data_IF_378717560323
#
_entry.id   IF_378717560323
#
_cell.length_a   1.000
_cell.length_b   1.000
_cell.length_c   1.000
_cell.angle_alpha   90.00
_cell.angle_beta   90.00
_cell.angle_gamma   90.00
#
_symmetry.space_group_name_H-M   'P 1'
#
loop_
_entity.id
_entity.type
_entity.pdbx_description
1 polymer ?
#
# COMPACT_ATOMS: atom_id res chain seq x y z
N UNK A 1 -26.05 12.10 -31.30
CA UNK A 1 -24.53 12.81 -31.55
C UNK A 1 -25.20 13.89 -31.66
N UNK A 2 -24.23 14.93 -30.61
CA UNK A 2 -24.19 15.81 -30.76
C UNK A 2 -23.02 17.04 -29.86
N UNK A 3 -22.42 17.18 -31.04
CA UNK A 3 -21.12 17.60 -30.80
C UNK A 3 -21.20 18.95 -30.44
N UNK A 4 -20.30 19.53 -28.62
CA UNK A 4 -20.83 20.31 -28.35
C UNK A 4 -19.46 21.19 -28.17
N UNK A 5 -19.15 22.13 -29.00
CA UNK A 5 -18.50 23.14 -29.28
C UNK A 5 -17.89 24.00 -28.26
N UNK A 6 -16.57 24.05 -27.84
CA UNK A 6 -16.36 25.07 -26.46
C UNK A 6 -15.16 25.96 -27.21
N UNK A 7 -15.15 26.99 -27.47
CA UNK A 7 -14.36 27.78 -28.08
C UNK A 7 -13.98 28.80 -26.56
N UNK A 8 -12.33 28.22 -26.44
CA UNK A 8 -11.60 28.97 -25.24
C UNK A 8 -10.79 29.69 -25.60
N UNK A 9 -10.97 30.85 -25.32
CA UNK A 9 -10.11 32.15 -25.26
C UNK A 9 -8.37 31.75 -24.73
N UNK A 10 -7.59 31.67 -25.65
CA UNK A 10 -5.77 31.21 -25.09
C UNK A 10 -5.54 32.17 -24.55
N UNK A 11 -5.48 31.98 -22.81
CA UNK A 11 -4.20 33.04 -22.05
C UNK A 11 -2.84 31.99 -22.39
N UNK A 12 -2.03 33.06 -22.75
CA UNK A 12 -0.45 32.22 -22.83
C UNK A 12 0.06 31.70 -21.64
N UNK A 13 -0.57 32.16 -20.01
CA UNK A 13 0.51 31.50 -18.96
C UNK A 13 -0.16 30.54 -18.34
N UNK A 14 -1.54 29.95 -18.92
CA UNK A 14 -2.22 28.50 -17.61
C UNK A 14 -1.58 27.62 -18.34
N UNK A 15 -0.63 26.91 -18.96
CA UNK A 15 -0.18 26.14 -19.76
C UNK A 15 0.97 24.95 -18.61
N UNK A 16 1.20 25.80 -17.95
CA UNK A 16 2.54 24.93 -16.65
C UNK A 16 1.79 23.76 -15.80
N UNK A 17 0.57 24.60 -15.50
CA UNK A 17 0.06 24.19 -14.49
C UNK A 17 -1.22 22.63 -14.63
N UNK A 18 -1.67 22.68 -15.77
CA UNK A 18 -2.03 21.19 -16.54
C UNK A 18 -1.26 20.19 -16.79
N UNK A 19 0.00 20.93 -16.93
CA UNK A 19 1.07 19.41 -17.34
C UNK A 19 1.34 19.26 -16.15
N UNK A 20 1.72 19.70 -14.89
CA UNK A 20 2.19 19.18 -13.26
C UNK A 20 0.54 18.38 -13.32
N UNK A 21 -0.60 18.74 -13.14
CA UNK A 21 -1.40 17.81 -13.31
C UNK A 21 -1.63 16.81 -13.75
N UNK A 22 -1.38 16.16 -14.74
CA UNK A 22 -1.21 15.06 -15.69
C UNK A 22 -0.05 14.25 -15.34
N UNK A 23 0.89 14.73 -15.21
CA UNK A 23 2.10 14.74 -14.39
C UNK A 23 1.96 13.81 -13.09
N UNK A 24 1.35 14.37 -12.26
CA UNK A 24 1.32 13.83 -10.83
C UNK A 24 0.01 12.50 -11.14
N UNK A 25 -1.54 12.88 -11.98
CA UNK A 25 -2.30 11.79 -12.33
C UNK A 25 -1.57 10.98 -12.33
N UNK A 26 -0.56 10.58 -13.61
CA UNK A 26 0.31 9.62 -14.48
C UNK A 26 1.12 9.02 -13.46
N UNK A 27 1.70 9.92 -12.46
CA UNK A 27 2.76 9.32 -11.24
C UNK A 27 1.74 8.61 -10.87
N UNK A 28 0.70 9.08 -10.08
CA UNK A 28 -0.33 8.33 -9.27
C UNK A 28 -0.81 6.99 -9.53
N UNK A 29 -1.21 7.29 -10.84
CA UNK A 29 -1.75 5.60 -11.79
C UNK A 29 -0.75 4.97 -11.78
N UNK A 30 0.34 5.44 -12.14
CA UNK A 30 2.05 4.31 -12.68
C UNK A 30 2.43 3.64 -10.85
N UNK A 31 2.18 4.61 -9.81
CA UNK A 31 2.68 3.73 -8.55
C UNK A 31 1.36 3.16 -7.90
N UNK A 32 0.36 3.06 -8.65
CA UNK A 32 -0.88 2.19 -8.20
C UNK A 32 -0.54 1.07 -8.64
N UNK A 33 -0.65 1.28 -10.45
CA UNK A 33 -0.05 -0.24 -11.04
C UNK A 33 0.83 -0.81 -10.52
N UNK A 34 2.26 -0.34 -10.32
CA UNK A 34 3.50 -1.32 -10.38
C UNK A 34 3.31 -1.60 -8.96
N UNK A 35 2.81 -0.82 -7.80
CA UNK A 35 2.73 -1.01 -6.52
C UNK A 35 1.57 -2.33 -6.41
N UNK A 36 0.52 -2.26 -7.23
CA UNK A 36 -0.26 -3.72 -7.45
C UNK A 36 0.83 -5.45 -7.83
N UNK A 37 1.86 -5.11 -8.70
CA UNK A 37 2.41 -6.50 -9.08
C UNK A 37 2.97 -6.87 -7.66
N UNK A 38 3.82 -6.41 -7.01
CA UNK A 38 5.26 -7.32 -5.99
C UNK A 38 4.27 -7.43 -4.90
N UNK A 39 2.92 -6.67 -4.54
CA UNK A 39 2.06 -7.63 -3.51
C UNK A 39 1.11 -8.51 -4.16
N UNK A 40 0.64 -8.93 -5.51
CA UNK A 40 0.13 -9.76 -6.32
C UNK A 40 1.30 -10.81 -6.84
N UNK A 41 2.16 -11.05 -6.35
CA UNK A 41 3.12 -12.18 -5.67
C UNK A 41 1.83 -12.90 -4.95
N UNK A 42 0.47 -12.89 -5.46
CA UNK A 42 -0.41 -14.01 -4.93
C UNK A 42 -0.11 -14.91 -3.94
N UNK A 43 -0.97 -14.78 -2.84
CA UNK A 43 -1.11 -15.88 -1.74
C UNK A 43 -1.44 -17.19 -2.50
N UNK A 44 -0.46 -17.71 -2.22
CA UNK A 44 -1.21 -19.21 -2.65
C UNK A 44 -1.64 -19.95 -1.61
N UNK A 45 -1.41 -19.07 -0.76
CA UNK A 45 -2.34 -20.01 0.43
C UNK A 45 -3.85 -19.88 0.45
N UNK A 46 -4.55 -21.08 0.67
CA UNK A 46 -5.79 -21.92 0.54
C UNK A 46 -6.37 -21.87 1.61
N UNK A 47 -7.36 -21.04 2.31
CA UNK A 47 -8.22 -20.88 3.80
C UNK A 47 -8.89 -21.72 3.78
N UNK A 48 -9.09 -22.65 4.61
CA UNK A 48 -10.14 -23.76 5.25
C UNK A 48 -10.80 -23.61 6.09
N UNK A 49 -12.03 -22.97 6.16
CA UNK A 49 -12.61 -22.66 7.35
C UNK A 49 -13.40 -24.22 8.03
N UNK A 50 -13.83 -24.05 9.14
CA UNK A 50 -14.91 -24.79 9.88
C UNK A 50 -16.39 -24.78 9.08
N UNK A 51 -16.88 -26.29 8.64
CA UNK A 51 -18.15 -25.98 8.04
C UNK A 51 -19.33 -26.03 9.19
N UNK A 52 -20.18 -25.28 8.68
CA UNK A 52 -21.36 -24.88 9.62
C UNK A 52 -22.40 -25.67 8.73
N UNK A 53 -22.30 -25.42 7.42
CA UNK A 53 -23.22 -26.27 6.71
C UNK A 53 -23.47 -27.60 5.73
N UNK A 54 -23.74 -28.76 6.46
CA UNK A 54 -23.48 -29.54 5.47
C UNK A 54 -23.63 -30.46 4.37
N UNK A 55 -22.09 -30.53 3.89
CA UNK A 55 -22.22 -30.42 2.40
C UNK A 55 -23.04 -32.09 2.14
N UNK A 56 -23.56 -31.65 0.76
CA UNK A 56 -24.48 -33.15 0.07
C UNK A 56 -23.50 -33.11 -1.08
N UNK A 57 -22.65 -34.44 -1.54
CA UNK A 57 -22.24 -34.75 -2.16
C UNK A 57 -22.94 -35.46 -3.31
N UNK A 58 -23.64 -34.46 -4.58
CA UNK A 58 -23.88 -35.00 -5.92
C UNK A 58 -23.36 -34.30 -6.61
N UNK A 59 -22.31 -33.27 -6.92
CA UNK A 59 -22.03 -32.48 -7.77
C UNK A 59 -22.97 -31.26 -8.32
N UNK A 60 -23.49 -30.63 -7.19
CA UNK A 60 -24.51 -29.61 -7.79
C UNK A 60 -24.58 -28.79 -6.53
N UNK A 61 -25.06 -27.82 -6.61
CA UNK A 61 -25.51 -27.15 -5.50
C UNK A 61 -26.73 -27.42 -5.31
N UNK A 62 -26.74 -28.12 -4.09
CA UNK A 62 -28.14 -28.85 -3.54
C UNK A 62 -29.10 -27.61 -3.19
N UNK A 63 -28.30 -26.88 -2.47
CA UNK A 63 -28.96 -25.42 -1.59
C UNK A 63 -28.29 -24.33 -2.26
N UNK A 64 -28.52 -22.55 -1.95
CA UNK A 64 -27.72 -22.18 -2.57
C UNK A 64 -26.85 -21.54 -0.88
N UNK A 65 -27.54 -22.11 0.35
CA UNK A 65 -26.89 -21.58 1.72
C UNK A 65 -25.53 -22.93 1.71
N UNK A 66 -25.81 -24.19 0.63
CA UNK A 66 -24.40 -25.33 1.19
C UNK A 66 -23.01 -24.40 1.51
N UNK A 67 -23.06 -23.95 0.42
CA UNK A 67 -21.09 -23.42 0.17
C UNK A 67 -20.98 -21.83 0.88
N UNK A 68 -22.16 -21.24 1.40
CA UNK A 68 -22.31 -20.16 1.58
C UNK A 68 -20.76 -19.90 2.50
N UNK A 69 -20.40 -20.60 3.97
CA UNK A 69 -19.49 -20.13 4.74
C UNK A 69 -18.21 -21.55 4.41
N UNK A 70 -18.47 -21.67 3.07
CA UNK A 70 -17.15 -21.57 2.52
C UNK A 70 -16.25 -20.41 2.14
N UNK A 71 -15.06 -20.50 2.11
CA UNK A 71 -14.08 -19.40 1.22
C UNK A 71 -13.83 -19.59 -0.43
N UNK A 72 -14.03 -19.02 -0.55
CA UNK A 72 -14.56 -19.05 -2.50
C UNK A 72 -13.08 -18.27 -2.90
N UNK A 73 -12.51 -18.71 -4.06
CA UNK A 73 -11.24 -18.34 -4.86
C UNK A 73 -11.46 -18.35 -6.29
N UNK A 74 -11.44 -17.56 -6.88
CA UNK A 74 -11.30 -17.31 -8.69
C UNK A 74 -10.43 -18.09 -9.02
N UNK A 75 -10.18 -19.27 -9.55
CA UNK A 75 -9.66 -20.23 -10.52
C UNK A 75 -8.98 -18.93 -11.76
N UNK A 76 -7.72 -19.16 -11.75
CA UNK A 76 -7.12 -17.94 -13.37
C UNK A 76 -7.15 -18.68 -14.15
N UNK A 77 -7.26 -18.16 -15.27
CA UNK A 77 -7.23 -19.17 -16.93
C UNK A 77 -5.62 -19.15 -17.16
N UNK A 78 -5.73 -20.63 -17.65
CA UNK A 78 -4.02 -20.72 -17.65
C UNK A 78 -3.84 -20.63 -19.31
N UNK A 79 -2.79 -19.80 -19.67
CA UNK A 79 -2.30 -18.94 -20.88
C UNK A 79 -2.07 -20.08 -21.72
N UNK A 80 -2.01 -21.38 -21.82
CA UNK A 80 -1.96 -22.39 -22.18
C UNK A 80 -2.72 -23.60 -22.89
N UNK A 81 -3.93 -22.43 -22.74
CA UNK A 81 -5.72 -22.61 -23.35
C UNK A 81 -5.25 -22.12 -25.10
N UNK A 82 -5.62 -23.57 -25.67
CA UNK A 82 -4.95 -23.08 -27.58
C UNK A 82 -5.92 -21.70 -27.52
N UNK A 83 -6.64 -20.90 -27.22
CA UNK A 83 -7.55 -20.02 -27.47
C UNK A 83 -7.23 -18.61 -26.75
N UNK A 84 -6.21 -17.72 -26.65
CA UNK A 84 -5.75 -16.74 -25.64
C UNK A 84 -6.88 -16.12 -25.92
N UNK A 85 -7.39 -15.72 -25.25
CA UNK A 85 -8.35 -14.38 -24.79
C UNK A 85 -9.83 -14.87 -24.89
N UNK A 86 -9.98 -16.16 -24.46
CA UNK A 86 -11.83 -16.62 -24.38
C UNK A 86 -11.42 -16.38 -22.72
N UNK A 87 -12.27 -15.16 -22.14
CA UNK A 87 -12.36 -15.13 -20.25
C UNK A 87 -13.48 -16.48 -20.45
N UNK A 88 -12.68 -16.78 -19.26
CA UNK A 88 -13.87 -17.78 -18.41
C UNK A 88 -13.79 -17.78 -17.09
N UNK A 89 -15.49 -17.87 -16.64
CA UNK A 89 -14.76 -17.78 -14.82
C UNK A 89 -15.01 -19.69 -13.91
N UNK A 90 -13.97 -19.50 -13.69
CA UNK A 90 -13.88 -20.94 -12.58
C UNK A 90 -13.61 -20.43 -11.22
N UNK A 91 -14.29 -21.28 -10.46
CA UNK A 91 -14.65 -20.78 -8.92
C UNK A 91 -14.20 -21.94 -7.94
N UNK A 92 -13.18 -21.97 -7.43
CA UNK A 92 -12.38 -22.87 -6.37
C UNK A 92 -13.56 -22.36 -4.92
N UNK A 93 -13.99 -23.43 -3.92
CA UNK A 93 -14.62 -23.41 -2.56
C UNK A 93 -14.11 -24.30 -1.46
N UNK A 94 -13.83 -23.97 -0.77
CA UNK A 94 -13.19 -24.70 0.22
C UNK A 94 -13.38 -25.04 1.69
N UNK A 95 -14.12 -25.97 2.71
CA UNK A 95 -14.23 -26.03 3.75
C UNK A 95 -13.61 -26.93 4.39
N UNK A 96 -14.01 -27.57 5.88
CA UNK A 96 -13.49 -28.57 6.28
C UNK A 96 -14.42 -28.85 7.53
N UNK A 97 -14.62 -30.34 8.06
CA UNK A 97 -14.87 -30.70 9.30
C UNK A 97 -13.43 -31.30 10.04
N UNK A 98 -14.46 -32.33 10.94
CA UNK A 98 -13.54 -32.82 11.64
C UNK A 98 -12.77 -34.40 10.76
N UNK A 99 -13.30 -34.62 9.78
CA UNK A 99 -13.35 -35.71 9.25
C UNK A 99 -12.50 -35.55 7.72
N UNK A 100 -13.26 -34.57 6.83
CA UNK A 100 -12.74 -34.24 5.90
C UNK A 100 -12.46 -32.78 5.25
N UNK A 101 -11.79 -32.72 4.27
CA UNK A 101 -11.74 -30.80 3.35
C UNK A 101 -12.66 -31.34 2.55
N UNK A 102 -13.98 -30.78 2.28
CA UNK A 102 -14.95 -30.40 1.29
C UNK A 102 -13.49 -29.18 0.06
N UNK A 103 -14.22 -29.43 -1.13
CA UNK A 103 -13.87 -29.09 -1.72
C UNK A 103 -14.71 -29.01 -3.48
N UNK A 104 -15.58 -27.66 -3.78
CA UNK A 104 -15.57 -27.88 -4.70
C UNK A 104 -15.33 -26.65 -5.74
N UNK A 105 -15.24 -27.34 -7.07
CA UNK A 105 -15.02 -26.75 -8.42
C UNK A 105 -16.13 -26.32 -9.39
N UNK A 106 -16.21 -24.99 -9.65
CA UNK A 106 -17.52 -24.60 -10.32
C UNK A 106 -16.94 -23.79 -11.41
N UNK A 107 -17.36 -24.36 -12.67
CA UNK A 107 -16.87 -23.65 -13.68
C UNK A 107 -17.65 -23.46 -15.00
N UNK A 108 -18.47 -22.76 -15.80
CA UNK A 108 -19.02 -22.21 -17.36
C UNK A 108 -18.26 -23.31 -18.15
N UNK A 109 -19.23 -24.47 -18.41
CA UNK A 109 -18.96 -25.12 -19.78
C UNK A 109 -19.80 -25.30 -20.69
N UNK A 110 -19.78 -24.67 -22.22
CA UNK A 110 -20.03 -24.73 -23.09
C UNK A 110 -21.01 -25.97 -23.59
N UNK A 111 -20.32 -27.18 -22.92
CA UNK A 111 -20.94 -28.31 -23.49
C UNK A 111 -22.19 -28.65 -23.19
N UNK A 112 -23.06 -29.02 -24.42
CA UNK A 112 -24.46 -29.81 -24.02
C UNK A 112 -23.77 -31.25 -23.65
N UNK A 113 -23.87 -32.24 -22.93
CA UNK A 113 -23.62 -33.23 -23.11
C UNK A 113 -24.18 -34.23 -24.22
N UNK A 114 -24.43 -33.75 -25.43
CA UNK A 114 -25.04 -34.24 -26.35
C UNK A 114 -24.69 -34.71 -27.79
N UNK A 115 -22.73 -34.85 -27.55
CA UNK A 115 -22.17 -35.42 -28.42
C UNK A 115 -21.43 -36.92 -28.01
N UNK A 116 -21.74 -38.25 -28.65
CA UNK A 116 -21.19 -39.28 -28.14
C UNK A 116 -19.79 -39.12 -28.34
N UNK A 117 -18.82 -38.99 -27.26
CA UNK A 117 -17.41 -39.27 -26.91
C UNK A 117 -16.66 -40.16 -27.91
N UNK A 118 -16.29 -39.72 -28.72
CA UNK A 118 -15.92 -41.00 -29.66
C UNK A 118 -14.75 -41.21 -28.71
N UNK A 119 -14.60 -42.69 -28.57
CA UNK A 119 -14.56 -43.59 -27.36
C UNK A 119 -12.86 -43.42 -26.63
N UNK A 120 -12.00 -42.33 -27.13
CA UNK A 120 -11.05 -42.23 -26.77
C UNK A 120 -10.58 -40.74 -26.22
N UNK A 121 -12.01 -39.46 -26.11
CA UNK A 121 -11.63 -38.69 -26.22
C UNK A 121 -11.98 -38.01 -24.62
N UNK A 122 -10.84 -37.27 -24.32
CA UNK A 122 -10.81 -36.65 -22.93
C UNK A 122 -12.15 -36.06 -22.42
N UNK A 123 -12.72 -36.18 -21.52
CA UNK A 123 -13.58 -35.72 -20.46
C UNK A 123 -13.29 -34.19 -19.95
N UNK A 124 -14.01 -33.45 -19.72
CA UNK A 124 -13.95 -32.32 -18.77
C UNK A 124 -13.80 -33.08 -17.42
N UNK A 125 -13.10 -32.59 -16.89
CA UNK A 125 -12.41 -33.15 -15.50
C UNK A 125 -12.03 -32.04 -14.02
N UNK A 126 -11.82 -32.59 -12.94
CA UNK A 126 -11.22 -31.64 -11.98
C UNK A 126 -10.42 -32.06 -11.51
N UNK A 127 -9.52 -31.98 -10.40
CA UNK A 127 -8.83 -32.46 -9.61
C UNK A 127 -8.22 -31.74 -8.65
N UNK A 128 -8.50 -32.70 -7.33
CA UNK A 128 -7.20 -31.87 -6.16
C UNK A 128 -6.32 -32.54 -5.56
N UNK A 129 -5.14 -32.27 -5.69
CA UNK A 129 -4.00 -32.76 -5.35
C UNK A 129 -3.36 -31.96 -3.88
N UNK A 130 -3.04 -33.06 -2.62
CA UNK A 130 -2.44 -32.71 -1.45
C UNK A 130 -1.37 -33.02 -1.47
N UNK A 131 -0.36 -32.65 -0.71
CA UNK A 131 0.95 -32.74 -0.06
C UNK A 131 0.54 -32.95 0.94
N UNK A 132 0.37 -34.13 2.14
CA UNK A 132 0.47 -34.15 3.24
C UNK A 132 1.76 -34.25 4.10
N UNK A 133 2.69 -33.63 4.02
CA UNK A 133 3.99 -33.15 4.72
C UNK A 133 5.55 -32.97 4.19
N UNK A 134 5.15 -32.60 2.80
CA UNK A 134 6.38 -32.00 2.21
C UNK A 134 7.38 -33.14 1.54
N UNK A 135 7.23 -34.02 1.67
CA UNK A 135 7.70 -35.25 0.94
C UNK A 135 7.56 -36.02 -0.67
N UNK A 136 8.29 -36.41 -0.99
CA UNK A 136 7.63 -37.05 -2.14
C UNK A 136 6.64 -38.52 -2.03
N UNK A 137 6.75 -38.99 -1.04
CA UNK A 137 5.87 -39.89 -0.64
C UNK A 137 3.94 -39.75 0.05
N UNK A 138 4.06 -38.31 -0.10
CA UNK A 138 2.89 -38.75 0.48
C UNK A 138 2.03 -37.53 -0.55
N UNK A 139 2.07 -37.17 -1.79
CA UNK A 139 1.09 -37.05 -2.72
C UNK A 139 0.15 -37.74 -3.09
N UNK A 140 -1.11 -36.86 -2.58
CA UNK A 140 -2.21 -37.60 -3.43
C UNK A 140 -3.54 -36.73 -4.12
N UNK A 141 -3.82 -37.41 -5.27
CA UNK A 141 -4.49 -36.74 -6.09
C UNK A 141 -5.99 -37.33 -6.52
N UNK A 142 -6.68 -36.63 -6.23
CA UNK A 142 -8.49 -36.55 -6.48
C UNK A 142 -8.52 -36.44 -7.69
N UNK A 143 -9.16 -37.50 -8.37
CA UNK A 143 -9.34 -36.71 -10.06
C UNK A 143 -11.18 -37.24 -10.01
N UNK A 144 -11.80 -36.50 -10.70
CA UNK A 144 -13.13 -36.89 -11.45
C UNK A 144 -13.14 -36.55 -12.78
N UNK A 145 -14.11 -37.31 -13.32
CA UNK A 145 -14.25 -36.94 -14.99
C UNK A 145 -15.67 -37.14 -15.40
N UNK A 146 -16.33 -36.21 -15.91
CA UNK A 146 -17.73 -36.00 -16.32
C UNK A 146 -17.66 -36.91 -17.45
N UNK A 147 -18.21 -38.26 -17.55
CA UNK A 147 -18.25 -39.05 -19.03
C UNK A 147 -20.19 -39.61 -18.45
N UNK A 148 -20.49 -39.19 -20.00
CA UNK A 148 -22.07 -39.82 -20.43
C UNK A 148 -23.18 -39.88 -19.35
N UNK A 149 -23.35 -38.99 -18.59
CA UNK A 149 -24.65 -40.02 -17.64
C UNK A 149 -24.20 -40.83 -16.63
N UNK A 150 -23.19 -41.34 -16.27
CA UNK A 150 -22.52 -41.64 -15.17
C UNK A 150 -21.53 -41.27 -14.94
N UNK A 151 -21.40 -40.60 -13.54
CA UNK A 151 -20.70 -39.79 -12.74
C UNK A 151 -19.43 -40.91 -12.48
N UNK A 152 -18.13 -41.25 -13.02
CA UNK A 152 -17.36 -41.83 -13.10
C UNK A 152 -16.39 -41.89 -11.34
N UNK A 153 -16.58 -42.60 -10.99
CA UNK A 153 -15.69 -43.01 -9.44
C UNK A 153 -14.63 -42.26 -9.57
N UNK A 154 -14.20 -41.22 -8.32
CA UNK A 154 -13.00 -40.73 -8.07
C UNK A 154 -11.88 -41.47 -8.30
N UNK A 155 -10.77 -41.45 -9.23
CA UNK A 155 -9.99 -41.96 -8.63
C UNK A 155 -8.52 -41.35 -7.84
N UNK A 156 -8.13 -41.93 -6.87
CA UNK A 156 -7.03 -41.68 -5.59
C UNK A 156 -5.94 -42.18 -6.06
N UNK A 157 -5.04 -41.34 -6.83
CA UNK A 157 -3.66 -41.81 -7.09
C UNK A 157 -2.72 -41.46 -5.93
N UNK A 158 -1.91 -42.31 -5.29
CA UNK A 158 -1.15 -41.90 -4.67
C UNK A 158 0.48 -42.11 -5.32
N UNK A 159 1.17 -41.15 -5.33
CA UNK A 159 2.63 -41.33 -5.49
C UNK A 159 3.71 -41.93 -4.77
N UNK A 160 3.87 -43.01 -5.42
CA UNK A 160 4.78 -44.00 -4.55
C UNK A 160 6.44 -43.09 -4.78
N UNK A 161 7.45 -43.45 -4.34
CA UNK A 161 8.94 -42.82 -4.21
C UNK A 161 9.21 -43.31 -6.45
N UNK A 162 9.12 -44.33 -6.93
CA UNK A 162 9.15 -44.43 -8.06
C UNK A 162 8.18 -43.71 -9.17
N UNK A 163 7.23 -42.76 -8.69
CA UNK A 163 6.15 -42.21 -9.61
C UNK A 163 5.73 -42.61 -10.62
N UNK A 164 4.61 -44.20 -9.82
CA UNK A 164 3.95 -44.34 -10.39
C UNK A 164 2.75 -44.61 -9.70
N UNK A 165 1.82 -44.01 -10.38
CA UNK A 165 0.40 -43.74 -9.91
C UNK A 165 -0.34 -44.77 -9.90
N UNK A 166 0.12 -45.75 -8.63
CA UNK A 166 -1.24 -46.88 -8.51
C UNK A 166 -2.48 -46.34 -7.97
N UNK A 167 -3.61 -47.20 -8.88
CA UNK A 167 -4.61 -47.16 -8.29
C UNK A 167 -4.95 -47.60 -6.96
N UNK A 168 -5.58 -46.73 -5.92
CA UNK A 168 -5.96 -47.20 -4.83
C UNK A 168 -7.49 -47.93 -4.73
N UNK A 169 -7.44 -49.44 -4.67
CA UNK A 169 -8.62 -49.45 -4.97
C UNK A 169 -9.83 -49.04 -4.60
N UNK A 170 -10.87 -48.95 -5.41
CA UNK A 170 -12.16 -47.82 -5.52
C UNK A 170 -13.42 -48.09 -4.82
N UNK A 171 -13.13 -48.89 -4.01
CA UNK A 171 -14.02 -49.68 -3.22
C UNK A 171 -15.07 -48.77 -1.74
N UNK A 172 -14.12 -48.42 -1.25
CA UNK A 172 -14.21 -47.43 -0.37
C UNK A 172 -14.39 -45.96 -0.18
N UNK A 173 -14.09 -45.60 -2.01
CA UNK A 173 -13.89 -44.37 -2.61
C UNK A 173 -15.17 -44.12 -3.31
N UNK A 174 -16.01 -44.88 -3.16
CA UNK A 174 -17.22 -44.56 -4.12
C UNK A 174 -18.43 -43.20 -4.10
N UNK A 175 -17.66 -42.78 -2.70
CA UNK A 175 -18.74 -41.16 -1.90
C UNK A 175 -17.62 -40.33 -1.88
N UNK A 176 -15.94 -39.94 -2.26
CA UNK A 176 -15.74 -39.09 -1.86
C UNK A 176 -15.66 -37.86 -2.96
N UNK A 177 -16.12 -38.42 -3.58
CA UNK A 177 -16.69 -37.38 -5.30
C UNK A 177 -17.85 -37.23 -6.06
N UNK A 178 -18.26 -36.42 -6.27
CA UNK A 178 -19.33 -36.37 -7.16
C UNK A 178 -18.98 -34.83 -8.38
N UNK A 179 -19.92 -35.03 -9.99
CA UNK A 179 -20.05 -34.17 -10.20
C UNK A 179 -20.94 -34.30 -11.43
N UNK A 180 -21.34 -33.00 -11.94
CA UNK A 180 -23.14 -32.65 -12.69
C UNK A 180 -22.63 -31.57 -13.32
N UNK A 181 -23.47 -31.60 -14.50
CA UNK A 181 -23.80 -30.13 -15.62
C UNK A 181 -24.72 -29.48 -15.27
N UNK A 182 -24.91 -28.70 -14.50
CA UNK A 182 -26.30 -28.20 -13.85
C UNK A 182 -25.70 -26.32 -13.22
N UNK A 183 -27.27 -25.91 -12.79
CA UNK A 183 -27.07 -24.05 -12.60
C UNK A 183 -26.06 -23.98 -11.16
N UNK A 184 -25.51 -22.58 -11.38
CA UNK A 184 -24.60 -22.03 -10.35
C UNK A 184 -25.24 -21.11 -9.83
N UNK A 185 -24.83 -20.58 -8.59
CA UNK A 185 -25.40 -18.89 -8.38
C UNK A 185 -23.94 -17.92 -8.63
N UNK A 186 -23.22 -18.61 -9.80
CA UNK A 186 -21.92 -17.94 -9.81
C UNK A 186 -22.56 -16.91 -11.39
N UNK A 187 -23.19 -17.50 -11.90
CA UNK A 187 -23.93 -17.17 -13.35
C UNK A 187 -25.15 -17.85 -14.14
N UNK A 188 -25.40 -17.41 -14.97
CA UNK A 188 -26.78 -17.67 -15.30
C UNK A 188 -26.46 -18.85 -16.56
N UNK A 189 -25.32 -19.45 -16.83
CA UNK A 189 -24.90 -20.33 -17.94
C UNK A 189 -24.76 -21.61 -16.80
N UNK A 190 -24.90 -22.87 -17.77
CA UNK A 190 -25.06 -24.03 -16.93
C UNK A 190 -23.50 -24.11 -16.49
N UNK A 191 -23.18 -24.85 -15.16
CA UNK A 191 -21.77 -25.07 -15.17
C UNK A 191 -21.75 -27.02 -14.95
N UNK A 192 -19.96 -26.69 -15.23
CA UNK A 192 -19.69 -28.36 -14.66
C UNK A 192 -19.39 -27.73 -13.10
N UNK A 193 -19.88 -28.80 -12.29
CA UNK A 193 -19.82 -28.75 -10.68
C UNK A 193 -18.89 -30.22 -10.09
N UNK A 194 -17.85 -29.78 -9.46
CA UNK A 194 -17.25 -30.97 -9.53
C UNK A 194 -17.13 -30.84 -7.88
N UNK A 195 -17.42 -31.79 -7.01
CA UNK A 195 -17.69 -31.86 -5.40
C UNK A 195 -16.24 -32.75 -4.78
N UNK A 196 -15.82 -32.33 -3.79
CA UNK A 196 -14.79 -33.71 -3.10
C UNK A 196 -14.91 -33.38 -1.47
N UNK A 197 -15.31 -35.00 -1.16
CA UNK A 197 -15.12 -35.03 0.77
C UNK A 197 -13.33 -36.13 0.43
N UNK A 198 -12.64 -35.23 0.36
CA UNK A 198 -10.99 -35.51 0.40
C UNK A 198 -10.95 -35.84 2.46
N UNK A 199 -10.96 -37.52 3.06
CA UNK A 199 -10.42 -37.44 4.43
C UNK A 199 -9.41 -36.84 4.65
N UNK A 200 -9.16 -36.44 5.72
CA UNK A 200 -7.81 -35.46 6.53
C UNK A 200 -7.39 -36.98 7.52
N UNK A 201 -6.51 -36.87 6.87
CA UNK A 201 -5.33 -37.49 8.10
C UNK A 201 -4.32 -36.61 9.11
N UNK A 202 -4.24 -35.86 8.24
CA UNK A 202 -3.53 -34.53 9.18
C UNK A 202 -4.12 -33.58 8.69
N UNK A 203 -3.87 -31.75 9.60
CA UNK A 203 -4.63 -31.04 9.30
C UNK A 203 -3.05 -29.50 9.35
N UNK A 204 -2.16 -30.04 9.54
CA UNK A 204 -1.00 -29.46 9.14
C UNK A 204 -0.10 -29.36 8.41
N UNK A 205 0.67 -28.49 7.95
CA UNK A 205 1.72 -27.95 6.77
C UNK A 205 1.13 -29.16 5.38
N UNK A 206 -0.20 -28.85 5.10
CA UNK A 206 -0.52 -29.48 3.63
C UNK A 206 -0.48 -28.28 2.71
N UNK A 207 0.00 -28.76 1.45
CA UNK A 207 -0.15 -27.81 0.34
C UNK A 207 -1.33 -28.36 -0.41
N UNK A 208 -1.62 -27.65 -1.37
CA UNK A 208 -3.22 -27.91 -2.24
C UNK A 208 -2.82 -27.64 -3.62
N UNK A 209 -3.46 -27.77 -4.54
CA UNK A 209 -3.08 -27.84 -5.69
C UNK A 209 -4.51 -28.41 -6.75
N UNK A 210 -5.40 -27.11 -7.39
CA UNK A 210 -6.70 -27.55 -7.78
C UNK A 210 -6.21 -27.18 -9.21
N UNK A 211 -7.44 -28.04 -10.04
CA UNK A 211 -7.49 -27.72 -11.51
C UNK A 211 -8.71 -28.44 -12.23
N UNK A 212 -9.39 -27.77 -12.87
CA UNK A 212 -10.10 -28.11 -14.19
C UNK A 212 -9.70 -27.78 -15.11
N UNK A 213 -10.68 -28.81 -16.38
CA UNK A 213 -9.78 -28.62 -17.83
C UNK A 213 -11.49 -29.19 -18.75
N UNK A 214 -11.61 -28.10 -19.12
CA UNK A 214 -12.82 -28.20 -20.22
C UNK A 214 -12.27 -28.63 -21.20
N UNK A 215 -12.48 -29.77 -21.54
CA UNK A 215 -11.44 -30.39 -22.68
C UNK A 215 -11.95 -29.76 -24.14
N UNK A 216 -13.28 -29.32 -24.13
CA UNK A 216 -13.59 -29.11 -25.77
C UNK A 216 -13.50 -27.92 -25.86
N UNK A 217 -13.68 -27.04 -25.13
CA UNK A 217 -13.22 -25.84 -25.74
C UNK A 217 -11.75 -25.43 -25.26
N UNK A 218 -10.90 -26.63 -24.91
CA UNK A 218 -9.54 -26.43 -24.35
C UNK A 218 -9.38 -25.84 -23.20
N UNK A 219 -9.78 -25.36 -22.85
CA UNK A 219 -9.62 -24.44 -21.45
C UNK A 219 -9.16 -24.68 -20.25
N UNK A 220 -8.78 -24.35 -19.56
CA UNK A 220 -7.82 -25.08 -18.40
C UNK A 220 -7.76 -23.85 -17.11
N UNK A 221 -8.58 -24.18 -15.99
CA UNK A 221 -8.31 -23.39 -14.34
C UNK A 221 -7.63 -24.21 -13.76
N UNK A 222 -6.79 -22.92 -12.97
CA UNK A 222 -5.71 -23.96 -11.72
C UNK A 222 -5.39 -22.97 -10.43
N UNK A 223 -5.79 -23.34 -9.50
CA UNK A 223 -5.46 -22.61 -8.71
C UNK A 223 -4.26 -23.73 -7.12
N UNK A 224 -3.36 -22.72 -6.75
CA UNK A 224 -2.65 -21.45 -7.68
C UNK A 224 -2.10 -21.57 -8.70
N UNK A 225 -2.56 -20.34 -9.51
CA UNK A 225 -2.08 -20.37 -10.48
C UNK A 225 -0.88 -19.91 -11.24
N UNK A 226 0.23 -20.27 -11.73
CA UNK A 226 1.64 -19.70 -12.10
C UNK A 226 1.54 -19.24 -14.04
N UNK A 227 2.31 -18.47 -14.29
CA UNK A 227 2.30 -18.60 -15.80
C UNK A 227 3.32 -18.62 -16.73
N UNK A 228 4.39 -19.64 -15.59
CA UNK A 228 5.61 -19.96 -16.06
C UNK A 228 5.35 -21.49 -16.42
N UNK A 229 4.60 -22.24 -15.96
CA UNK A 229 4.55 -23.81 -16.28
C UNK A 229 3.91 -24.01 -17.27
N UNK A 230 4.78 -24.72 -18.34
CA UNK A 230 4.64 -24.87 -19.79
C UNK A 230 3.13 -26.61 -19.51
N UNK A 231 2.28 -26.86 -19.74
CA UNK A 231 1.75 -28.19 -20.01
C UNK A 231 2.37 -29.07 -21.01
N UNK A 232 3.01 -30.26 -20.59
CA UNK A 232 3.22 -31.14 -21.36
C UNK A 232 4.49 -32.01 -20.95
N UNK A 233 5.50 -31.03 -19.75
CA UNK A 233 6.96 -31.89 -18.99
C UNK A 233 7.00 -32.29 -18.07
N UNK A 234 5.41 -31.27 -17.02
CA UNK A 234 5.63 -31.64 -15.55
C UNK A 234 3.76 -31.60 -15.26
N UNK A 235 3.38 -33.33 -14.82
CA UNK A 235 2.36 -32.93 -14.08
C UNK A 235 2.34 -32.23 -12.81
N UNK A 236 1.50 -31.47 -12.74
CA UNK A 236 0.98 -30.92 -11.63
C UNK A 236 2.21 -30.85 -10.39
N UNK A 237 2.14 -32.07 -10.02
CA UNK A 237 3.06 -33.21 -9.30
C UNK A 237 4.57 -32.17 -8.71
N UNK A 238 5.08 -31.99 -10.14
CA UNK A 238 6.67 -31.79 -10.12
C UNK A 238 7.11 -30.30 -9.76
N UNK A 239 6.25 -29.31 -9.86
CA UNK A 239 5.87 -28.06 -9.47
C UNK A 239 5.37 -27.70 -7.64
N UNK A 240 5.40 -28.61 -6.93
CA UNK A 240 5.13 -28.74 -5.31
C UNK A 240 5.81 -27.11 -4.84
N UNK A 241 6.58 -26.44 -5.57
CA UNK A 241 7.05 -25.24 -5.13
C UNK A 241 6.26 -24.37 -5.35
N UNK A 242 5.15 -24.51 -6.03
CA UNK A 242 4.15 -23.64 -7.36
C UNK A 242 2.42 -23.65 -5.90
N UNK A 243 2.77 -24.84 -4.84
CA UNK A 243 1.57 -25.65 -4.84
C UNK A 243 0.96 -24.60 -3.71
N UNK A 244 -0.22 -23.96 -3.20
CA UNK A 244 -0.82 -23.61 -2.24
C UNK A 244 -0.73 -23.90 -0.72
N UNK A 245 -0.10 -23.15 0.03
CA UNK A 245 -0.50 -23.85 1.44
C UNK A 245 -1.71 -23.84 1.84
N UNK A 246 -2.44 -24.78 1.93
CA UNK A 246 -3.81 -24.99 3.08
C UNK A 246 -3.99 -24.60 4.27
N UNK A 247 -4.40 -23.85 4.75
CA UNK A 247 -4.38 -23.44 6.28
C UNK A 247 -6.12 -23.74 6.17
N UNK A 248 -5.79 -24.91 7.56
CA UNK A 248 -7.12 -24.91 8.59
C UNK A 248 -7.49 -24.36 9.95
N UNK A 249 -8.31 -22.96 9.48
CA UNK A 249 -9.46 -22.36 10.05
C UNK A 249 -10.23 -22.97 11.21
N UNK A 250 -10.37 -23.32 12.78
CA UNK A 250 -11.34 -23.92 13.52
C UNK A 250 -12.54 -22.46 14.11
N UNK A 251 -12.14 -21.59 13.67
CA UNK A 251 -13.20 -20.60 13.32
C UNK A 251 -14.19 -20.72 11.58
N UNK A 252 -15.26 -20.80 11.77
CA UNK A 252 -16.62 -20.59 10.45
C UNK A 252 -15.86 -19.86 10.19
N UNK A 253 -16.44 -19.65 8.58
CA UNK A 253 -16.25 -17.85 7.85
C UNK A 253 -17.25 -17.09 8.23
N UNK A 254 -18.33 -17.45 8.26
CA UNK A 254 -18.87 -16.11 9.28
C UNK A 254 -19.08 -15.68 10.93
N UNK A 255 -17.99 -16.64 11.46
CA UNK A 255 -17.26 -15.70 12.65
C UNK A 255 -15.88 -15.38 11.81
N UNK A 256 -15.15 -15.41 11.39
CA UNK A 256 -14.36 -15.12 10.64
C UNK A 256 -14.28 -13.29 9.68
N UNK A 257 -15.85 -13.36 9.10
CA UNK A 257 -15.90 -12.32 8.52
C UNK A 257 -16.60 -11.51 9.62
N UNK A 258 -17.06 -11.39 10.52
CA UNK A 258 -17.32 -10.74 11.75
C UNK A 258 -16.14 -10.15 12.09
N UNK A 259 -15.39 -10.48 12.73
CA UNK A 259 -14.17 -10.55 13.00
C UNK A 259 -13.47 -8.97 12.23
N UNK A 260 -13.70 -9.54 10.68
CA UNK A 260 -12.38 -8.59 9.84
C UNK A 260 -13.71 -7.53 9.56
N UNK A 261 -15.28 -7.61 9.50
CA UNK A 261 -15.97 -6.49 9.46
C UNK A 261 -15.52 -5.19 10.50
N UNK A 262 -15.56 -6.49 11.93
CA UNK A 262 -14.59 -5.36 12.91
C UNK A 262 -13.35 -4.29 12.91
N UNK A 263 -13.00 -4.97 11.75
CA UNK A 263 -11.71 -4.64 11.86
C UNK A 263 -11.89 -3.34 10.65
N UNK A 264 -12.35 -3.27 9.66
CA UNK A 264 -12.77 -2.83 8.88
C UNK A 264 -13.83 -1.20 9.08
N UNK A 265 -14.74 -1.48 10.05
CA UNK A 265 -15.60 -0.71 10.60
C UNK A 265 -14.19 0.52 11.77
N UNK A 266 -13.33 -0.05 12.19
CA UNK A 266 -12.20 0.59 13.36
C UNK A 266 -11.53 1.53 11.84
N UNK A 267 -11.31 1.06 11.08
CA UNK A 267 -10.13 1.31 10.09
C UNK A 267 -11.33 2.66 8.99
N UNK A 268 -12.16 2.55 9.09
CA UNK A 268 -13.51 3.37 8.29
C UNK A 268 -13.44 4.41 9.42
N UNK A 269 -13.79 4.10 11.02
CA UNK A 269 -14.09 5.23 12.06
C UNK A 269 -12.81 6.18 12.23
N UNK A 270 -11.73 5.08 12.61
CA UNK A 270 -10.24 5.92 12.16
C UNK A 270 -9.55 7.05 10.98
N UNK A 271 -9.94 6.90 9.85
CA UNK A 271 -9.69 7.71 8.89
C UNK A 271 -10.82 8.91 8.90
N UNK A 272 -12.10 8.69 9.23
CA UNK A 272 -13.22 9.43 9.30
C UNK A 272 -12.80 10.76 10.50
N UNK A 273 -12.52 10.01 11.75
CA UNK A 273 -11.86 11.08 12.33
C UNK A 273 -10.56 11.71 12.54
N UNK A 274 -9.40 11.13 11.08
CA UNK A 274 -8.33 11.86 10.68
C UNK A 274 -9.14 13.07 9.80
N UNK A 275 -10.31 13.27 9.03
CA UNK A 275 -10.70 13.61 8.53
C UNK A 275 -11.07 14.99 9.19
N UNK A 276 -11.87 14.53 10.14
CA UNK A 276 -12.03 15.66 11.10
C UNK A 276 -11.39 16.65 11.81
N UNK A 277 -9.94 15.75 12.12
CA UNK A 277 -8.84 16.62 12.53
C UNK A 277 -8.62 17.46 11.82
N UNK A 278 -8.67 19.01 12.50
CA UNK A 278 -8.19 20.18 11.45
C UNK A 278 -6.49 20.70 11.71
N UNK A 279 -5.99 18.43 10.90
CA UNK A 279 -4.47 19.08 10.83
C UNK A 279 -4.11 19.84 10.35
N UNK A 280 -2.63 19.90 10.53
CA UNK A 280 -1.85 21.41 10.41
C UNK A 280 -0.92 21.40 9.66
N UNK A 281 -0.06 19.98 10.24
CA UNK A 281 1.29 18.69 9.52
C UNK A 281 1.07 18.95 8.06
N UNK A 282 2.11 19.68 6.77
CA UNK A 282 1.46 19.31 5.10
C UNK A 282 1.70 17.77 5.15
N UNK A 283 2.36 16.84 5.54
CA UNK A 283 2.98 15.69 5.51
C UNK A 283 2.05 14.46 6.29
N UNK A 284 0.71 15.27 7.35
CA UNK A 284 -0.61 14.34 7.86
C UNK A 284 -1.08 14.59 6.95
N UNK A 285 -1.47 15.57 6.32
CA UNK A 285 -2.16 15.85 5.24
C UNK A 285 -2.31 15.26 4.19
N UNK A 286 -1.20 14.71 3.43
CA UNK A 286 -0.65 13.91 2.31
C UNK A 286 -1.25 12.80 2.67
N UNK A 287 -0.54 11.75 4.03
CA UNK A 287 -0.81 10.63 4.38
C UNK A 287 -2.57 10.24 4.80
N UNK A 288 -2.90 10.89 5.06
CA UNK A 288 -4.44 10.69 4.89
C UNK A 288 -5.30 10.40 3.58
N UNK A 289 -4.68 10.77 2.63
CA UNK A 289 -5.28 10.47 1.21
C UNK A 289 -4.86 8.66 1.19
N UNK A 290 -3.74 8.42 1.77
CA UNK A 290 -2.90 7.17 1.53
C UNK A 290 -3.93 6.05 2.48
N UNK A 291 -4.06 6.75 3.62
CA UNK A 291 -5.08 6.03 4.40
C UNK A 291 -6.63 6.20 3.82
N UNK A 292 -7.16 6.97 3.71
CA UNK A 292 -8.11 6.92 2.69
C UNK A 292 -8.69 5.75 1.81
N UNK A 293 -7.07 5.34 0.75
CA UNK A 293 -7.04 4.59 -0.40
C UNK A 293 -7.08 3.59 0.65
N UNK A 294 -6.43 2.72 1.15
CA UNK A 294 -6.22 1.64 2.24
C UNK A 294 -7.40 1.02 2.51
N UNK A 295 -8.43 2.34 3.67
CA UNK A 295 -9.71 1.83 3.98
C UNK A 295 -10.53 1.91 2.23
N UNK A 296 -10.66 2.39 1.82
CA UNK A 296 -11.04 1.82 0.00
C UNK A 296 -11.20 0.38 0.02
N UNK A 297 -9.58 -0.17 -0.27
CA UNK A 297 -9.41 -1.23 -0.40
C UNK A 297 -9.77 -2.47 0.18
N UNK A 298 -9.64 -1.83 1.31
CA UNK A 298 -10.04 -2.76 2.46
C UNK A 298 -11.73 -3.50 2.35
N UNK A 299 -12.53 -2.38 2.41
CA UNK A 299 -13.71 -2.30 2.14
C UNK A 299 -14.37 -3.08 0.89
N UNK A 300 -13.57 -2.69 -0.32
CA UNK A 300 -13.68 -3.36 -1.53
C UNK A 300 -13.58 -5.08 -1.78
N UNK A 301 -12.23 -5.23 -0.65
CA UNK A 301 -11.69 -6.46 -0.85
C UNK A 301 -12.54 -7.83 0.57
N UNK A 302 -13.48 -6.88 1.59
CA UNK A 302 -14.35 -7.24 2.27
C UNK A 302 -15.64 -7.65 2.17
N UNK A 303 -15.74 -6.96 0.70
CA UNK A 303 -17.17 -7.05 -0.19
C UNK A 303 -17.13 -8.26 -1.70
N UNK A 304 -15.76 -8.49 -1.80
CA UNK A 304 -15.45 -9.38 -2.53
C UNK A 304 -15.40 -10.55 -2.04
N UNK A 305 -15.65 -10.90 -0.48
CA UNK A 305 -15.21 -11.98 0.32
C UNK A 305 -13.72 -12.11 0.30
N UNK A 306 -12.90 -11.61 0.10
CA UNK A 306 -11.02 -11.82 0.65
C UNK A 306 -11.12 -10.70 1.85
N UNK A 307 -11.17 -11.86 2.83
CA UNK A 307 -11.23 -11.49 4.45
C UNK A 307 -9.85 -11.03 4.72
N UNK A 308 -8.97 -12.06 4.23
CA UNK A 308 -7.49 -12.00 4.27
C UNK A 308 -6.99 -11.06 3.88
N UNK A 309 -7.28 -10.36 2.70
CA UNK A 309 -6.60 -8.62 1.88
C UNK A 309 -7.58 -7.76 2.65
N UNK A 310 -9.13 -7.76 2.80
CA UNK A 310 -9.73 -6.92 3.92
C UNK A 310 -9.00 -6.74 5.15
N UNK A 311 -8.46 -7.27 5.66
CA UNK A 311 -7.83 -7.55 6.99
C UNK A 311 -6.17 -6.82 6.70
N UNK A 312 -5.70 -7.24 6.40
CA UNK A 312 -4.00 -6.28 5.47
C UNK A 312 -4.63 -5.18 5.35
N UNK A 313 -5.19 -4.37 4.39
CA UNK A 313 -5.90 -3.27 4.29
C UNK A 313 -5.83 -2.65 5.74
N UNK A 314 -7.03 -3.18 6.61
CA UNK A 314 -7.78 -2.84 7.84
C UNK A 314 -6.45 -2.33 8.88
N UNK A 315 -5.52 -3.16 8.60
CA UNK A 315 -3.99 -2.90 9.56
C UNK A 315 -3.27 -1.48 9.07
N UNK A 316 -3.13 -2.16 7.65
CA UNK A 316 -2.23 -0.78 7.00
C UNK A 316 -2.80 0.65 7.55
N UNK A 317 -4.19 0.92 7.35
CA UNK A 317 -5.33 1.79 8.14
C UNK A 317 -4.94 2.43 9.52
N UNK A 318 -5.24 1.42 10.27
CA UNK A 318 -4.43 1.72 11.51
C UNK A 318 -3.12 1.92 11.74
N UNK A 319 -2.06 1.40 11.57
CA UNK A 319 -1.10 1.75 11.27
C UNK A 319 -0.56 3.12 10.92
N UNK A 320 -1.21 3.41 9.48
CA UNK A 320 -0.85 4.90 9.07
C UNK A 320 -1.82 5.51 9.83
N UNK A 321 -2.94 5.66 10.82
CA UNK A 321 -3.84 6.71 11.61
C UNK A 321 -2.81 6.70 12.60
N UNK A 322 -2.26 5.67 13.41
CA UNK A 322 -1.52 6.10 14.82
C UNK A 322 0.07 7.30 14.17
N UNK A 323 0.50 6.73 13.05
CA UNK A 323 2.17 7.42 12.71
C UNK A 323 1.10 8.88 12.35
N UNK A 324 0.07 8.97 11.57
CA UNK A 324 -0.32 10.63 11.18
C UNK A 324 -0.44 11.06 12.84
N UNK A 325 -1.31 10.74 13.70
CA UNK A 325 -1.28 11.61 14.46
C UNK A 325 -0.20 11.93 15.21
N UNK A 326 0.81 10.73 15.32
CA UNK A 326 2.41 11.35 15.75
C UNK A 326 2.87 12.62 15.04
N UNK A 327 2.71 12.93 12.94
CA UNK A 327 3.09 13.64 12.84
C UNK A 327 2.98 14.68 13.31
N UNK A 328 1.42 14.70 13.34
CA UNK A 328 0.93 16.11 13.79
C UNK A 328 0.99 16.44 15.35
N UNK A 329 1.53 15.43 15.90
CA UNK A 329 1.68 16.27 17.50
C UNK A 329 2.82 16.77 17.52
N UNK A 330 3.99 15.57 16.88
CA UNK A 330 5.56 16.40 16.59
C UNK A 330 5.26 17.62 15.81
N UNK A 331 4.47 17.96 14.69
CA UNK A 331 4.43 19.39 14.57
C UNK A 331 3.95 20.25 14.80
N UNK A 332 3.12 20.11 15.61
CA UNK A 332 2.53 20.82 16.91
C UNK A 332 3.69 21.70 18.00
N UNK A 333 4.03 20.60 18.60
CA UNK A 333 5.00 20.64 19.24
C UNK A 333 6.40 21.60 18.73
N UNK A 334 6.90 21.14 17.67
CA UNK A 334 7.46 22.18 16.57
C UNK A 334 6.97 23.83 16.88
N UNK A 335 5.64 23.77 16.43
CA UNK A 335 5.27 25.50 15.58
C UNK A 335 5.06 25.85 17.20
N UNK A 336 4.99 25.32 18.58
CA UNK A 336 5.25 25.69 19.89
C UNK A 336 6.55 26.16 20.18
N UNK A 337 7.58 24.98 19.81
CA UNK A 337 8.71 25.38 20.29
C UNK A 337 9.13 26.93 19.54
N UNK A 338 9.03 27.07 18.19
CA UNK A 338 9.04 28.09 17.65
C UNK A 338 9.19 29.39 18.10
N UNK A 339 7.69 29.27 18.11
CA UNK A 339 6.66 30.36 18.77
C UNK A 339 7.90 30.72 20.19
N UNK A 340 7.92 29.71 21.31
CA UNK A 340 8.32 30.27 22.45
C UNK A 340 9.67 30.62 22.36
N UNK A 341 10.77 30.44 21.53
CA UNK A 341 11.89 30.95 21.45
C UNK A 341 11.95 32.12 20.56
N UNK A 342 10.96 33.01 19.77
CA UNK A 342 10.36 33.85 19.65
C UNK A 342 10.22 35.00 20.32
N UNK A 343 9.22 34.16 21.39
CA UNK A 343 9.15 34.78 22.07
C UNK A 343 9.88 35.86 23.89
N UNK A 344 10.93 34.61 23.92
CA UNK A 344 11.92 34.66 24.38
C UNK A 344 12.94 36.02 23.71
N UNK A 345 13.12 35.94 22.52
CA UNK A 345 14.17 36.47 21.93
C UNK A 345 13.34 38.29 22.07
N UNK A 346 12.00 37.96 21.67
CA UNK A 346 11.24 39.50 21.64
C UNK A 346 11.66 40.36 22.90
N UNK A 347 11.15 39.28 23.44
CA UNK A 347 11.47 39.70 25.54
C UNK A 347 12.52 40.10 25.73
N UNK A 348 13.83 39.48 25.57
CA UNK A 348 15.31 39.73 25.83
C UNK A 348 15.60 41.22 25.29
N UNK A 349 15.01 41.47 23.72
CA UNK A 349 15.34 42.61 22.78
C UNK A 349 14.59 43.77 23.80
N UNK A 350 13.87 44.00 24.27
CA UNK A 350 12.66 44.75 24.72
C UNK A 350 13.31 44.88 26.34
N UNK A 351 13.64 43.68 26.92
CA UNK A 351 14.45 44.76 27.99
C UNK A 351 16.14 44.70 28.08
N UNK A 352 16.16 45.44 26.53
CA UNK A 352 17.75 46.07 26.49
C UNK A 352 19.11 44.85 26.13
N UNK A 353 18.62 43.54 26.61
CA UNK A 353 19.70 42.42 26.47
C UNK A 353 19.81 42.15 25.22
N UNK A 354 21.23 42.27 24.92
CA UNK A 354 21.98 42.09 23.86
C UNK A 354 23.38 40.74 23.42
N UNK A 355 23.71 40.81 24.65
CA UNK A 355 24.33 39.27 24.62
C UNK A 355 23.63 38.53 24.70
N UNK A 356 24.54 37.58 23.51
CA UNK A 356 24.11 36.29 22.88
C UNK A 356 22.78 36.02 22.08
N UNK A 357 22.12 37.50 21.91
CA UNK A 357 21.37 37.65 20.91
C UNK A 357 21.00 37.71 19.70
N UNK A 358 22.48 37.83 18.89
CA UNK A 358 22.45 37.07 17.35
C UNK A 358 22.58 35.56 17.18
N UNK A 359 23.03 35.22 18.19
CA UNK A 359 23.26 33.46 17.96
C UNK A 359 21.84 32.99 18.23
N UNK A 360 21.06 33.80 18.99
CA UNK A 360 19.87 32.64 19.19
C UNK A 360 19.28 33.43 17.90
N UNK A 361 19.21 33.89 17.56
CA UNK A 361 18.20 35.04 16.25
C UNK A 361 19.26 33.89 14.69
N UNK A 362 20.01 33.21 15.12
CA UNK A 362 20.83 32.66 14.26
C UNK A 362 20.33 31.33 13.89
N UNK A 363 20.33 30.47 15.50
CA UNK A 363 19.58 29.40 15.66
C UNK A 363 18.07 29.22 15.92
N UNK A 364 17.21 30.49 15.95
CA UNK A 364 15.89 30.27 15.33
C UNK A 364 15.79 29.87 13.54
N UNK A 365 16.91 30.72 13.02
CA UNK A 365 16.64 31.05 11.71
C UNK A 365 16.78 29.27 11.02
N UNK A 366 18.20 28.74 11.64
CA UNK A 366 18.06 27.25 11.74
C UNK A 366 17.06 26.42 12.02
N UNK A 367 16.38 26.47 13.27
CA UNK A 367 15.18 25.68 13.33
C UNK A 367 14.21 25.94 12.37
N UNK A 368 14.09 27.09 11.95
CA UNK A 368 12.95 27.50 10.79
C UNK A 368 13.18 26.81 9.38
N UNK A 369 14.29 26.56 9.31
CA UNK A 369 14.95 26.32 7.83
C UNK A 369 14.71 24.69 8.30
N UNK A 370 15.05 24.27 9.31
CA UNK A 370 14.71 22.68 9.63
C UNK A 370 13.44 22.27 9.94
N UNK A 371 12.38 22.73 10.31
CA UNK A 371 10.76 22.99 10.36
C UNK A 371 10.33 22.79 8.63
N UNK A 372 11.20 23.64 8.06
CA UNK A 372 10.24 23.75 6.52
C UNK A 372 10.95 22.42 5.77
N UNK A 373 11.94 21.96 5.69
CA UNK A 373 12.43 21.25 5.71
C UNK A 373 11.68 19.92 6.12
N UNK A 374 11.13 19.86 7.54
CA UNK A 374 9.90 18.74 7.77
C UNK A 374 10.63 18.02 8.74
N UNK A 375 11.93 18.61 9.33
CA UNK A 375 12.67 18.09 10.30
C UNK A 375 12.52 18.41 11.07
N UNK A 376 11.09 18.01 12.26
CA UNK A 376 10.54 18.81 13.56
C UNK A 376 11.47 18.51 14.70
N UNK A 377 12.04 17.33 14.92
CA UNK A 377 12.92 16.88 15.92
C UNK A 377 14.06 17.87 15.87
N UNK A 378 14.50 17.97 15.34
CA UNK A 378 15.86 18.92 14.71
C UNK A 378 15.23 20.31 15.14
N UNK A 379 14.68 20.73 14.71
CA UNK A 379 13.66 21.93 14.87
C UNK A 379 13.17 22.17 15.94
N UNK A 380 12.61 21.73 17.07
CA UNK A 380 12.53 21.62 18.22
C UNK A 380 13.82 22.18 19.35
N UNK A 381 14.81 21.19 18.23
CA UNK A 381 16.44 20.87 19.46
C UNK A 381 16.63 22.35 19.51
N UNK A 382 17.08 22.82 18.06
CA UNK A 382 17.55 24.11 17.83
C UNK A 382 16.61 25.69 18.20
N UNK A 383 15.16 25.14 18.45
CA UNK A 383 14.41 26.54 18.79
C UNK A 383 14.58 26.86 19.85
N UNK A 384 14.69 25.09 20.82
CA UNK A 384 14.76 24.91 23.11
C UNK A 384 16.07 25.83 22.69
N UNK A 385 17.21 25.80 22.07
CA UNK A 385 18.37 26.36 22.33
C UNK A 385 18.59 27.05 21.79
N UNK A 386 18.12 28.13 21.12
CA UNK A 386 18.14 29.22 20.97
C UNK A 386 17.05 30.08 22.07
N UNK A 387 15.69 29.76 22.35
CA UNK A 387 15.29 29.61 24.01
C UNK A 387 16.28 30.09 24.58
N UNK A 388 17.23 29.39 25.18
CA UNK A 388 17.85 29.42 26.16
C UNK A 388 19.05 30.08 26.19
N UNK A 389 19.41 30.40 25.20
CA UNK A 389 20.20 31.71 24.56
C UNK A 389 19.56 32.85 24.99
N UNK A 390 18.82 33.10 24.68
CA UNK A 390 17.89 34.33 24.84
C UNK A 390 17.47 34.33 26.04
N UNK A 391 17.20 33.61 27.14
CA UNK A 391 16.72 33.81 28.29
C UNK A 391 17.90 34.09 29.20
N UNK A 392 18.97 33.43 28.93
CA UNK A 392 20.47 33.86 29.67
C UNK A 392 21.20 35.22 29.16
N UNK A 393 20.63 35.86 27.96
CA UNK A 393 20.85 37.01 27.54
C UNK A 393 21.40 37.95 28.52
N UNK A 394 22.19 38.80 28.45
CA UNK A 394 22.39 39.88 29.94
C UNK A 394 22.16 41.29 29.23
N UNK A 395 22.22 42.69 29.48
CA UNK A 395 22.16 43.67 28.69
C UNK A 395 24.16 43.69 29.13
N UNK A 396 24.52 44.60 27.51
CA UNK A 396 25.98 44.83 27.77
C UNK A 396 26.24 45.95 29.04
N UNK A 397 27.12 45.83 29.42
CA UNK A 397 27.77 47.29 30.56
C UNK A 397 28.10 48.15 29.80
N UNK A 398 27.02 49.00 29.74
CA UNK A 398 26.90 50.55 28.89
C UNK A 398 28.07 51.13 29.56
N UNK A 399 28.81 51.00 30.36
CA UNK A 399 29.96 51.97 31.02
C UNK A 399 31.57 51.13 30.31
N UNK A 400 31.55 50.13 29.95
CA UNK A 400 32.80 49.93 28.93
C UNK A 400 32.45 50.29 27.79
N UNK A 401 31.74 49.87 26.80
CA UNK A 401 31.37 50.46 25.95
C UNK A 401 32.31 51.89 25.28
N UNK A 402 31.58 53.38 26.38
CA UNK A 402 32.02 54.28 26.47
C UNK A 402 33.70 54.86 26.90
N UNK A 403 34.33 53.54 27.76
CA UNK A 403 35.43 53.60 28.23
C UNK A 403 36.45 53.32 26.84
N UNK A 404 35.56 51.82 26.16
CA UNK A 404 36.92 51.57 24.97
C UNK A 404 36.99 52.33 24.15
N UNK A 405 35.48 53.14 23.67
CA UNK A 405 35.67 54.16 22.37
C UNK A 405 36.64 55.05 22.64
N UNK A 406 36.36 56.02 23.63
CA UNK A 406 37.49 56.97 24.45
C UNK A 406 38.70 56.51 24.91
N UNK A 407 39.49 55.00 24.89
CA UNK A 407 40.80 54.56 24.88
C UNK A 407 40.99 54.27 23.44
N UNK A 408 39.76 54.02 22.58
CA UNK A 408 40.24 53.95 20.81
C UNK A 408 40.25 54.61 20.36
N UNK A 409 39.66 55.90 21.00
CA UNK A 409 39.55 57.10 20.11
C UNK A 409 41.13 57.80 19.86
N UNK A 410 42.38 57.69 20.41
CA UNK A 410 43.65 58.39 20.19
C UNK A 410 44.17 57.76 18.90
N UNK A 411 44.07 56.14 19.20
CA UNK A 411 43.98 55.45 17.98
C UNK A 411 43.59 55.90 16.51
N UNK A 412 42.46 55.97 16.63
CA UNK A 412 41.55 56.41 15.67
C UNK A 412 42.19 58.05 14.72
N UNK A 413 42.33 58.98 15.93
CA UNK A 413 43.13 60.03 15.11
C UNK A 413 43.99 60.03 15.01
N UNK A 414 45.22 59.25 15.65
CA UNK A 414 46.00 58.64 14.80
C UNK A 414 46.45 58.43 13.50
N UNK A 415 45.77 57.28 13.56
CA UNK A 415 45.32 56.48 11.73
C UNK A 415 44.25 57.87 10.95
N UNK A 416 44.16 58.52 11.55
CA UNK A 416 43.33 59.41 10.39
C UNK A 416 43.85 60.84 10.68
N UNK A 417 45.26 60.95 11.30
CA UNK A 417 46.12 61.80 11.44
C UNK A 417 46.36 63.37 9.79
N UNK A 418 46.52 61.99 8.97
CA UNK A 418 47.08 62.51 7.49
C UNK A 418 45.68 63.13 6.68
N UNK A 419 44.75 62.09 7.29
CA UNK A 419 43.79 62.75 6.35
C UNK A 419 43.29 63.96 7.02
N UNK A 420 43.48 64.23 8.06
CA UNK A 420 42.66 65.57 9.03
C UNK A 420 43.70 66.71 8.48
N UNK A 421 44.97 66.60 8.45
CA UNK A 421 45.97 67.71 8.22
C UNK A 421 45.76 68.20 6.48
N UNK A 422 45.42 66.81 5.78
CA UNK A 422 44.75 67.16 4.00
C UNK A 422 44.09 68.32 4.74
N UNK A 423 42.88 67.88 5.10
CA UNK A 423 41.28 68.65 5.49
C UNK A 423 41.77 69.88 6.07
N UNK A 424 42.44 70.31 7.06
CA UNK A 424 42.82 71.45 7.43
C UNK A 424 43.88 72.32 6.49
N UNK A 425 44.77 71.46 5.85
CA UNK A 425 45.50 72.29 4.85
C UNK A 425 44.91 72.40 3.79
N UNK A 426 43.53 72.17 2.93
CA UNK A 426 42.64 72.04 2.21
C UNK A 426 41.53 73.80 2.56
N UNK A 427 40.94 73.57 3.97
CA UNK A 427 40.52 74.39 4.44
C UNK A 427 41.06 75.83 4.84
N UNK A 428 42.57 76.06 4.89
CA UNK A 428 43.24 77.01 5.15
C UNK A 428 43.35 77.75 3.82
N UNK A 429 44.10 77.21 2.73
CA UNK A 429 43.90 77.02 1.16
C UNK A 429 42.55 77.81 0.85
N UNK A 430 41.36 77.66 1.38
CA UNK A 430 40.51 77.73 0.85
C UNK A 430 40.00 79.27 1.38
N UNK A 431 40.60 79.33 2.52
CA UNK A 431 40.48 80.65 3.23
C UNK A 431 41.64 81.69 3.44
N UNK A 432 42.36 81.11 2.46
CA UNK A 432 43.39 82.30 1.56
C UNK A 432 43.32 82.50 0.71
N UNK A 433 42.21 82.00 0.02
CA UNK A 433 42.18 82.35 -1.31
C UNK A 433 40.66 83.21 -1.13
N UNK A 434 39.93 83.01 -0.42
CA UNK A 434 38.82 83.82 -0.45
C UNK A 434 38.92 85.01 0.63
N UNK A 435 40.60 85.40 1.06
CA UNK A 435 40.49 86.35 1.78
C UNK A 435 41.35 87.51 0.15
N UNK A 436 42.29 86.75 -0.41
CA UNK A 436 43.06 87.21 -1.12
C UNK A 436 41.98 87.93 -2.82
N UNK A 437 41.08 87.30 -3.03
CA UNK A 437 39.74 87.62 -3.85
C UNK A 437 38.91 88.60 -3.50
N UNK A 438 38.66 88.43 -1.77
CA UNK A 438 38.61 89.78 -1.61
C UNK A 438 39.36 90.98 -1.71
N UNK A 439 40.18 90.93 -1.09
CA UNK A 439 41.32 91.89 -1.39
C UNK A 439 41.52 92.47 -3.02
N UNK A 440 41.70 91.59 -3.73
CA UNK A 440 41.66 91.87 -5.50
C UNK A 440 40.30 92.91 -5.42
N UNK A 441 39.02 92.10 -5.30
CA UNK A 441 37.94 92.90 -5.05
C UNK A 441 38.09 94.65 -4.90
N UNK A 442 38.34 94.68 -3.87
CA UNK A 442 38.72 96.07 -3.02
C UNK A 442 39.76 97.11 -3.60
N UNK A 443 40.57 96.29 -4.06
CA UNK A 443 41.70 97.23 -5.54
C UNK A 443 41.28 97.46 -6.88
N UNK A 444 40.08 96.81 -7.08
CA UNK A 444 39.18 97.79 -8.43
C UNK A 444 38.03 98.54 -8.38
N UNK A 445 38.00 98.67 -6.97
CA UNK A 445 36.82 100.03 -6.59
C UNK A 445 37.67 101.12 -5.88
N UNK A 446 38.75 101.05 -5.64
CA UNK A 446 39.43 102.19 -5.27
C UNK A 446 40.27 102.73 -7.36
#
# INVERSE_FOLDING_TARGET
MSTLHFEGVASPSGKPVLAWILIIELAFSIHVTLGQDEHSLTRLDINSYAAQNKVVLDGKWTTPSEWEDSWQILMRYSPWSEFPGREGESYLRVKHDCCHLYVLIDFVSDTVPSRPVIANRYSDFAAVMLDEGGGESNIYGYFVSFREFQSWHGKVYMKNQEFDWSHVRAQSYSRISACSYSESPNSRSRHMIYEFAIPLNSRSGIRCFAICDDTFTKTYFAYPFQPSTRYGQASGVEMRYLWGKLYFHNKTFAERRAEVSGLVSQAEEGVSKLRSLALESPKAKLKVADAGAFCAMSREAFQANDLELAELYARQVSDSTSEIISMETEYSDTVKALKGARDFIVKARSEGRTVNLTKANEMLKQAESAFSAGDYEYAVMLAQEAGKLAENSKEEPREQTIQDLLQTFPDLVERYRVYLTILAGGLIMLIATLILRRRRYSRKQS
#
